data_IF_983830941277
#
_entry.id   IF_983830941277
#
_cell.length_a   1.000
_cell.length_b   1.000
_cell.length_c   1.000
_cell.angle_alpha   90.00
_cell.angle_beta   90.00
_cell.angle_gamma   90.00
#
_symmetry.space_group_name_H-M   'P 1'
#
loop_
_entity.id
_entity.type
_entity.pdbx_description
1 polymer ?
#
# COMPACT_ATOMS: atom_id res chain seq x y z
N UNK A 1 4.01 4.94 20.94
CA UNK A 1 4.16 3.99 19.89
C UNK A 1 3.22 4.38 18.41
N UNK A 2 2.96 4.29 17.43
CA UNK A 2 2.29 4.16 16.66
C UNK A 2 0.70 3.48 17.55
N UNK A 3 -0.14 5.07 16.85
CA UNK A 3 -1.81 4.51 18.30
C UNK A 3 -2.12 3.27 16.80
N UNK A 4 -2.10 2.76 16.01
CA UNK A 4 -2.63 1.41 15.26
C UNK A 4 -1.85 0.34 15.97
N UNK A 5 -0.45 0.25 16.48
CA UNK A 5 0.04 -0.79 16.82
C UNK A 5 0.05 -1.00 18.15
N UNK A 6 -0.31 -0.54 19.06
CA UNK A 6 -0.99 0.06 20.27
C UNK A 6 -2.26 -0.87 20.14
N UNK A 7 -3.07 -0.44 19.70
CA UNK A 7 -4.59 -1.03 19.29
C UNK A 7 -4.14 -2.42 19.19
N UNK A 8 -3.53 -3.12 18.17
CA UNK A 8 -3.40 -3.91 17.14
C UNK A 8 -2.95 -5.07 18.85
N UNK A 9 -2.08 -4.53 19.55
CA UNK A 9 -1.64 -5.45 20.78
C UNK A 9 -2.65 -5.57 22.02
N UNK A 10 -3.23 -4.30 22.68
CA UNK A 10 -4.25 -4.70 23.61
C UNK A 10 -5.31 -5.00 23.08
N UNK A 11 -5.91 -4.53 21.90
CA UNK A 11 -7.60 -4.92 21.70
C UNK A 11 -7.53 -6.20 20.54
N UNK A 12 -6.90 -5.77 19.35
CA UNK A 12 -7.47 -6.30 18.19
C UNK A 12 -6.39 -8.02 18.26
N UNK A 13 -5.33 -8.21 18.99
CA UNK A 13 -4.66 -9.31 19.33
C UNK A 13 -6.04 -10.47 19.78
N UNK A 14 -6.54 -10.20 21.04
CA UNK A 14 -7.51 -10.66 22.14
C UNK A 14 -8.71 -11.16 20.94
N UNK A 15 -8.96 -10.12 20.07
CA UNK A 15 -10.20 -10.12 19.62
C UNK A 15 -10.46 -10.69 18.36
N UNK A 16 -9.13 -11.19 17.13
CA UNK A 16 -8.77 -11.56 16.89
C UNK A 16 -8.41 -13.39 16.64
N UNK A 17 -7.90 -13.58 18.17
CA UNK A 17 -7.48 -15.13 18.55
C UNK A 17 -8.72 -15.44 18.80
N UNK A 18 -10.23 -14.76 19.69
CA UNK A 18 -11.47 -15.69 19.66
C UNK A 18 -12.14 -15.60 18.13
N UNK A 19 -12.09 -14.91 17.37
CA UNK A 19 -12.91 -14.68 16.35
C UNK A 19 -12.61 -15.95 15.32
N UNK A 20 -10.93 -16.21 15.33
CA UNK A 20 -10.58 -17.32 14.48
C UNK A 20 -9.98 -18.26 15.24
N UNK A 21 -10.48 -18.67 16.46
CA UNK A 21 -10.22 -19.77 17.13
C UNK A 21 -8.72 -20.67 17.63
N UNK A 22 -8.46 -19.49 17.36
CA UNK A 22 -6.67 -20.03 17.47
C UNK A 22 -6.17 -20.22 18.76
N UNK A 23 -5.40 -21.28 19.09
CA UNK A 23 -4.81 -21.71 20.09
C UNK A 23 -3.87 -21.03 20.86
N UNK A 24 -3.00 -20.55 20.08
CA UNK A 24 -1.42 -19.83 19.97
C UNK A 24 -1.51 -18.41 19.57
N UNK A 25 -1.16 -17.32 20.40
CA UNK A 25 -1.29 -16.61 20.30
C UNK A 25 -0.52 -15.68 19.21
N UNK A 26 0.74 -17.08 18.73
CA UNK A 26 1.47 -16.37 17.60
C UNK A 26 1.08 -17.14 16.50
N UNK A 27 -0.50 -17.39 16.17
CA UNK A 27 -0.93 -17.82 15.02
C UNK A 27 -1.77 -16.71 14.45
N UNK A 28 -1.46 -15.54 15.69
CA UNK A 28 -2.30 -14.34 15.01
C UNK A 28 -1.88 -13.76 13.97
N UNK A 29 -2.70 -13.22 12.83
CA UNK A 29 -2.30 -12.79 11.88
C UNK A 29 -1.53 -11.43 12.50
N UNK A 30 -0.43 -10.40 11.37
CA UNK A 30 0.06 -9.33 12.00
C UNK A 30 0.29 -8.83 10.70
N UNK A 31 0.42 -7.41 10.32
CA UNK A 31 0.90 -6.35 9.06
C UNK A 31 2.10 -6.67 9.05
N UNK A 32 3.15 -7.36 8.01
CA UNK A 32 4.62 -7.40 7.88
C UNK A 32 4.98 -6.26 7.50
N UNK A 33 4.56 -6.02 6.12
CA UNK A 33 5.30 -4.98 5.53
C UNK A 33 4.23 -4.41 4.22
N UNK A 34 3.65 -2.77 4.31
CA UNK A 34 3.37 -2.38 3.60
C UNK A 34 4.39 -2.08 2.50
N UNK A 35 3.52 -2.23 0.23
CA UNK A 35 4.79 -1.05 -0.27
C UNK A 35 3.76 -0.83 -0.99
N UNK A 36 4.35 0.26 -1.55
CA UNK A 36 3.67 1.10 -2.26
C UNK A 36 5.01 1.10 -4.02
N UNK A 37 3.80 0.89 -4.85
CA UNK A 37 5.01 0.88 -6.15
C UNK A 37 3.61 1.77 -7.39
N UNK A 38 4.29 2.58 -7.98
CA UNK A 38 4.27 3.49 -9.30
C UNK A 38 5.23 3.08 -10.07
N UNK A 39 4.42 2.53 -11.21
CA UNK A 39 4.53 2.43 -12.71
C UNK A 39 4.72 3.25 -13.02
N UNK A 40 6.17 3.92 -14.00
CA UNK A 40 5.77 5.08 -14.59
C UNK A 40 6.17 5.09 -16.21
N UNK A 41 6.36 3.25 -16.83
CA UNK A 41 6.08 3.07 -18.42
C UNK A 41 6.99 3.93 -18.97
N UNK A 42 6.39 3.92 -19.92
CA UNK A 42 6.93 5.23 -21.47
C UNK A 42 7.54 6.76 -20.76
N UNK A 43 7.03 7.12 -19.59
CA UNK A 43 7.27 7.97 -18.95
C UNK A 43 8.13 8.18 -18.32
N UNK A 44 8.91 6.67 -17.84
CA UNK A 44 9.92 6.98 -17.22
C UNK A 44 11.46 6.86 -18.19
N UNK A 45 11.16 7.36 -19.48
CA UNK A 45 11.99 8.05 -20.26
C UNK A 45 12.65 9.58 -20.30
N UNK A 46 11.95 10.28 -19.76
CA UNK A 46 12.21 11.87 -18.99
C UNK A 46 12.18 11.44 -17.45
N UNK A 47 13.92 11.81 -16.92
CA UNK A 47 14.49 11.57 -15.98
C UNK A 47 13.41 12.39 -14.90
N UNK A 48 13.27 13.61 -15.59
CA UNK A 48 12.59 14.57 -14.54
C UNK A 48 11.07 13.85 -13.97
N UNK A 49 10.75 13.20 -14.69
CA UNK A 49 9.16 12.69 -14.39
C UNK A 49 10.04 11.27 -13.61
N UNK A 50 10.90 11.04 -13.06
CA UNK A 50 11.06 9.85 -12.19
C UNK A 50 11.55 10.47 -11.08
N UNK A 51 12.31 11.82 -11.24
CA UNK A 51 12.63 12.44 -9.68
C UNK A 51 11.69 13.31 -9.35
N UNK A 52 10.19 13.93 -9.93
CA UNK A 52 9.28 13.93 -9.54
C UNK A 52 8.56 12.77 -8.67
N UNK A 53 8.35 11.67 -9.52
CA UNK A 53 7.80 10.64 -8.80
C UNK A 53 8.24 10.19 -7.41
N UNK A 54 9.19 10.37 -7.17
CA UNK A 54 10.44 10.12 -6.03
C UNK A 54 10.08 10.99 -5.02
N UNK A 55 10.15 12.61 -5.48
CA UNK A 55 9.61 13.00 -4.66
C UNK A 55 8.10 13.23 -4.17
N UNK A 56 7.18 12.73 -4.78
CA UNK A 56 5.85 12.57 -4.18
C UNK A 56 5.37 11.50 -3.58
N UNK A 57 6.26 9.99 -3.88
CA UNK A 57 6.18 9.21 -3.47
C UNK A 57 7.04 9.11 -1.56
N UNK A 58 7.89 10.20 -2.02
CA UNK A 58 8.84 10.84 -0.47
C UNK A 58 7.74 11.29 0.97
N UNK A 59 7.33 12.42 -0.40
CA UNK A 59 5.82 13.18 0.75
C UNK A 59 5.01 12.36 0.78
N UNK A 60 4.32 11.30 0.30
CA UNK A 60 2.86 10.20 0.94
C UNK A 60 3.90 9.32 2.13
N UNK A 61 5.27 8.50 1.73
CA UNK A 61 5.72 7.82 2.49
C UNK A 61 6.40 8.20 3.47
N UNK A 62 6.97 9.29 3.72
CA UNK A 62 7.85 9.51 4.28
C UNK A 62 9.32 8.99 4.39
N UNK A 63 9.58 8.60 3.82
CA UNK A 63 10.87 7.71 3.18
C UNK A 63 11.05 7.71 1.38
N UNK A 64 12.52 8.38 1.23
CA UNK A 64 12.89 7.94 0.29
C UNK A 64 12.65 6.60 -0.31
N UNK A 65 12.22 6.69 -1.33
CA UNK A 65 12.02 5.36 -2.46
C UNK A 65 12.79 5.31 -3.35
N UNK A 66 12.83 3.91 -3.59
CA UNK A 66 14.14 3.49 -4.61
C UNK A 66 13.03 3.18 -5.87
N UNK A 67 14.24 3.78 -6.99
CA UNK A 67 13.89 3.74 -8.27
C UNK A 67 13.81 2.34 -8.50
N UNK A 68 13.51 1.54 -9.38
CA UNK A 68 13.02 0.20 -10.07
C UNK A 68 13.66 -0.13 -11.38
N UNK A 69 14.14 -0.64 -11.94
CA UNK A 69 14.97 -1.17 -13.16
C UNK A 69 14.47 -2.55 -13.93
N UNK A 70 14.27 -2.28 -15.38
CA UNK A 70 14.18 -3.65 -16.23
C UNK A 70 14.90 -4.17 -16.12
N UNK A 71 14.47 -5.39 -15.34
CA UNK A 71 15.08 -6.82 -15.33
C UNK A 71 15.76 -7.13 -17.00
N UNK A 72 15.12 -7.54 -17.96
CA UNK A 72 15.12 -8.08 -19.24
C UNK A 72 14.64 -7.00 -20.41
N UNK A 73 15.09 -6.79 -21.35
CA UNK A 73 14.85 -6.24 -22.80
C UNK A 73 13.31 -6.80 -23.21
N UNK A 74 12.40 -5.78 -23.40
CA UNK A 74 11.44 -6.48 -24.09
C UNK A 74 10.54 -5.36 -25.44
N UNK A 75 11.11 -5.91 -26.48
CA UNK A 75 11.24 -5.14 -27.45
C UNK A 75 9.51 -4.30 -27.80
N UNK A 76 8.49 -4.97 -27.39
CA UNK A 76 7.18 -4.43 -27.38
C UNK A 76 6.81 -3.15 -26.75
N UNK A 77 7.34 -3.13 -24.99
CA UNK A 77 7.20 -2.52 -24.70
C UNK A 77 8.57 -1.35 -25.15
N UNK A 78 9.14 -1.37 -26.04
CA UNK A 78 10.32 -0.42 -26.24
C UNK A 78 11.67 -0.58 -25.05
N UNK A 79 11.83 -1.41 -24.33
CA UNK A 79 12.08 -1.23 -23.02
C UNK A 79 13.44 -2.28 -23.38
N UNK A 80 14.97 -1.93 -22.55
CA UNK A 80 15.70 -1.98 -22.87
C UNK A 80 16.24 -2.70 -21.28
N UNK A 81 17.13 -3.69 -20.88
CA UNK A 81 17.48 -3.71 -19.72
C UNK A 81 18.36 -2.80 -18.75
N UNK A 82 17.97 -2.58 -17.90
CA UNK A 82 19.01 -1.78 -17.06
C UNK A 82 18.40 0.02 -16.98
N UNK A 83 16.75 -0.38 -17.64
CA UNK A 83 15.77 1.50 -17.97
C UNK A 83 15.41 1.22 -16.99
N UNK A 84 15.21 2.25 -16.07
CA UNK A 84 14.05 3.06 -15.05
C UNK A 84 12.57 2.91 -15.25
N UNK A 85 12.13 2.35 -14.56
CA UNK A 85 10.61 1.89 -14.92
C UNK A 85 9.99 2.14 -14.22
N UNK A 86 9.68 2.73 -12.97
CA UNK A 86 9.00 3.09 -11.48
C UNK A 86 9.69 3.16 -10.29
N UNK A 87 9.04 3.17 -9.27
CA UNK A 87 9.52 4.17 -8.21
C UNK A 87 8.26 2.93 -7.08
N UNK A 88 9.32 2.49 -6.00
CA UNK A 88 9.16 1.88 -4.62
C UNK A 88 9.43 2.45 -3.66
N UNK A 89 8.39 1.89 -2.58
CA UNK A 89 9.18 2.40 -1.20
C UNK A 89 8.32 0.91 -0.10
N UNK A 90 9.02 0.27 0.83
CA UNK A 90 8.51 -0.70 1.85
C UNK A 90 8.67 -0.03 2.70
N UNK A 91 7.58 -0.11 3.43
CA UNK A 91 7.34 0.47 5.03
C UNK A 91 7.32 -0.86 5.50
N UNK A 92 8.32 -0.63 7.08
CA UNK A 92 8.03 -1.38 8.42
C UNK A 92 7.65 -1.08 9.57
N UNK A 93 7.49 -1.37 10.44
CA UNK A 93 7.80 -1.21 11.57
C UNK A 93 6.28 -0.02 12.05
N UNK A 94 6.94 0.94 13.07
CA UNK A 94 5.84 1.96 13.09
C UNK A 94 5.52 2.63 11.52
N UNK A 95 6.27 3.08 11.08
CA UNK A 95 5.96 3.91 9.84
C UNK A 95 5.07 3.39 8.81
N UNK A 96 4.86 1.82 8.70
CA UNK A 96 3.83 1.38 8.44
C UNK A 96 2.62 1.50 8.69
N UNK A 97 2.67 1.33 10.53
CA UNK A 97 0.74 1.39 10.90
C UNK A 97 0.39 2.95 10.91
N UNK A 98 1.57 4.11 10.67
CA UNK A 98 1.01 5.79 10.38
C UNK A 98 0.64 5.73 9.10
N UNK A 99 1.74 5.29 8.26
CA UNK A 99 0.98 5.37 6.94
C UNK A 99 -0.35 4.74 6.63
N UNK A 100 -0.89 3.36 7.12
CA UNK A 100 -1.62 2.68 7.57
C UNK A 100 -3.15 3.56 7.85
N UNK A 101 -2.67 4.01 9.09
CA UNK A 101 -3.72 4.56 9.53
C UNK A 101 -4.26 5.97 8.50
N UNK A 102 -3.34 6.93 8.37
CA UNK A 102 -3.19 8.05 7.44
C UNK A 102 -4.22 7.05 6.35
N UNK A 103 -3.90 6.15 5.53
CA UNK A 103 -4.67 5.74 4.14
C UNK A 103 -6.09 5.61 4.64
N UNK A 104 -6.36 4.62 5.59
CA UNK A 104 -7.88 4.82 6.04
C UNK A 104 -8.76 5.29 6.81
N UNK A 105 -8.00 6.12 7.64
CA UNK A 105 -8.59 7.65 7.85
C UNK A 105 -8.71 8.95 6.86
N UNK A 106 -8.13 9.37 6.28
CA UNK A 106 -7.54 10.45 5.33
C UNK A 106 -7.47 10.31 3.89
N UNK A 107 -6.65 9.28 3.51
CA UNK A 107 -6.61 9.12 2.02
C UNK A 107 -7.96 8.55 1.08
N UNK A 108 -8.20 7.34 1.89
CA UNK A 108 -9.18 6.47 1.43
C UNK A 108 -10.50 7.29 0.78
N UNK A 109 -10.85 7.82 2.33
CA UNK A 109 -12.28 8.66 2.10
C UNK A 109 -12.06 9.77 0.74
N UNK A 110 -11.19 10.24 0.53
CA UNK A 110 -11.07 11.42 -0.53
C UNK A 110 -10.61 11.04 -1.99
N UNK A 111 -11.10 9.48 -2.30
CA UNK A 111 -11.55 8.30 -3.60
C UNK A 111 -12.29 9.36 -4.18
N UNK A 112 -12.13 9.77 -5.38
CA UNK A 112 -13.70 9.91 -6.01
C UNK A 112 -14.67 9.00 -6.29
N UNK A 113 -15.67 8.96 -5.73
CA UNK A 113 -16.60 8.14 -6.35
C UNK A 113 -16.62 6.71 -4.93
N UNK A 114 -16.11 6.58 -4.26
CA UNK A 114 -15.70 5.77 -3.11
C UNK A 114 -17.09 4.94 -2.80
N UNK A 115 -16.87 3.77 -3.08
CA UNK A 115 -18.23 2.62 -2.77
C UNK A 115 -17.66 1.56 -1.91
N UNK A 116 -16.44 2.00 -1.30
CA UNK A 116 -15.66 0.68 -0.48
C UNK A 116 -14.91 -0.07 -1.39
N UNK A 117 -13.76 -0.62 -0.53
CA UNK A 117 -12.48 -1.26 -1.29
C UNK A 117 -13.15 -3.00 -1.52
N UNK A 118 -12.79 -3.18 -2.92
CA UNK A 118 -13.32 -4.59 -3.27
C UNK A 118 -12.59 -5.75 -1.99
N UNK A 119 -13.30 -6.54 -1.63
CA UNK A 119 -12.89 -7.48 -1.02
C UNK A 119 -12.32 -9.15 -1.46
N UNK A 120 -12.44 -8.88 -2.73
CA UNK A 120 -12.25 -9.91 -3.68
C UNK A 120 -10.33 -9.81 -3.65
N UNK A 121 -9.85 -8.81 -3.97
CA UNK A 121 -8.26 -8.03 -4.33
C UNK A 121 -7.10 -8.36 -3.40
N UNK A 122 -7.52 -10.11 -2.82
CA UNK A 122 -6.97 -10.76 -1.94
C UNK A 122 -5.94 -11.77 -2.92
N UNK A 123 -4.82 -12.13 -2.40
CA UNK A 123 -4.08 -13.11 -3.44
C UNK A 123 -3.87 -14.53 -3.08
N UNK A 124 -5.30 -15.31 -2.72
CA UNK A 124 -5.51 -16.40 -1.96
C UNK A 124 -4.20 -16.86 -1.04
N UNK A 125 -3.43 -15.96 -0.39
CA UNK A 125 -2.06 -16.28 1.01
C UNK A 125 -2.49 -15.28 1.48
N UNK A 126 -3.75 -14.26 2.01
CA UNK A 126 -3.97 -13.08 3.23
C UNK A 126 -3.00 -12.04 2.71
N UNK A 127 -2.54 -11.88 1.55
CA UNK A 127 -2.23 -10.09 1.34
C UNK A 127 -3.03 -9.93 0.50
N UNK A 128 -3.07 -8.78 0.99
CA UNK A 128 -4.41 -7.26 0.20
C UNK A 128 -3.32 -6.59 -0.54
N UNK A 129 -3.80 -6.55 -1.69
CA UNK A 129 -3.69 -5.28 -2.73
C UNK A 129 -4.28 -4.61 -3.77
N UNK A 130 -4.40 -3.29 -3.53
CA UNK A 130 -5.10 -2.08 -4.01
C UNK A 130 -4.20 -1.19 -5.05
N UNK A 131 -5.24 -0.68 -5.99
CA UNK A 131 -4.83 0.32 -7.05
C UNK A 131 -5.80 1.70 -6.63
N UNK A 132 -4.71 2.63 -6.38
CA UNK A 132 -4.92 4.24 -6.57
C UNK A 132 -4.81 4.72 -7.61
N UNK A 133 -6.00 5.20 -8.39
CA UNK A 133 -5.79 5.81 -9.77
C UNK A 133 -4.98 7.22 -9.73
N UNK A 134 -5.58 8.27 -8.73
CA UNK A 134 -4.78 9.30 -8.99
C UNK A 134 -4.30 9.48 -7.27
N UNK A 135 -2.75 9.93 -7.25
CA UNK A 135 -1.76 10.18 -6.00
C UNK A 135 -2.48 11.27 -5.07
N UNK A 136 -3.84 12.31 -5.81
CA UNK A 136 -4.03 13.43 -5.28
C UNK A 136 -5.33 13.15 -4.06
N UNK A 137 -4.98 11.77 -3.88
CA UNK A 137 -5.91 11.31 -2.43
C UNK A 137 -5.00 12.00 -1.27
N UNK A 138 -4.02 11.78 -1.04
CA UNK A 138 -2.80 12.08 -0.15
C UNK A 138 -2.79 13.92 -0.38
N UNK A 139 -3.21 14.05 0.99
CA UNK A 139 -2.95 15.78 1.58
C UNK A 139 -2.00 16.08 1.34
N UNK A 140 -0.75 15.29 1.54
CA UNK A 140 0.86 15.71 1.26
C UNK A 140 1.13 15.98 -0.34
N UNK A 141 0.31 15.92 -0.93
CA UNK A 141 0.51 16.40 -2.79
C UNK A 141 -0.31 17.32 -2.72
N UNK A 142 0.69 18.54 -3.37
CA UNK A 142 0.17 19.78 -4.01
C UNK A 142 -0.20 19.46 -5.33
N UNK A 143 -1.66 20.12 -5.09
CA UNK A 143 -2.45 19.77 -6.70
C UNK A 143 -1.60 20.39 -7.62
N UNK A 144 -1.33 21.84 -7.50
CA UNK A 144 -0.55 22.65 -8.50
C UNK A 144 1.09 22.48 -9.01
N UNK A 145 1.35 21.63 -7.82
CA UNK A 145 2.93 20.92 -8.87
C UNK A 145 2.74 19.65 -9.50
N UNK A 146 1.62 19.32 -9.36
CA UNK A 146 1.57 18.04 -9.88
C UNK A 146 2.01 18.09 -11.92
N UNK A 147 2.68 17.63 -12.20
CA UNK A 147 3.06 17.60 -13.73
C UNK A 147 1.78 16.86 -14.52
N UNK A 148 1.56 15.78 -13.81
CA UNK A 148 0.58 14.68 -14.28
C UNK A 148 0.15 13.66 -12.85
N UNK A 149 -1.53 13.46 -13.33
CA UNK A 149 -1.94 12.46 -12.82
C UNK A 149 -1.31 10.97 -12.69
N UNK A 150 -0.65 10.45 -11.84
CA UNK A 150 -0.22 8.95 -11.62
C UNK A 150 -1.12 8.07 -10.89
N UNK A 151 -1.52 6.98 -11.18
CA UNK A 151 -1.61 5.88 -9.94
C UNK A 151 -0.80 5.00 -9.69
N UNK A 152 -0.80 4.64 -8.41
CA UNK A 152 -0.16 4.22 -7.45
C UNK A 152 -1.06 2.49 -7.28
N UNK A 153 0.12 1.46 -6.73
CA UNK A 153 -0.32 0.32 -6.14
C UNK A 153 0.19 -0.06 -4.95
N UNK A 154 -0.74 -0.14 -3.83
CA UNK A 154 -0.27 -0.48 -2.51
C UNK A 154 -0.51 -1.60 -2.24
N UNK A 155 0.21 -2.64 -1.75
CA UNK A 155 0.13 -4.33 -1.42
C UNK A 155 1.11 -4.19 -0.05
N UNK A 156 -0.24 -4.41 0.65
CA UNK A 156 -0.45 -4.95 2.05
C UNK A 156 0.00 -6.41 2.42
N UNK A 157 1.45 -6.86 2.88
CA UNK A 157 1.36 -8.15 3.43
C UNK A 157 1.43 -8.15 4.91
N UNK A 158 0.67 -9.58 4.74
CA UNK A 158 0.09 -9.98 6.40
C UNK A 158 1.29 -11.15 6.37
N UNK A 159 0.84 -11.87 7.97
CA UNK A 159 1.66 -13.19 8.48
C UNK A 159 0.18 -14.25 7.85
N UNK A 160 -1.40 -13.60 7.73
CA UNK A 160 -2.00 -14.63 7.42
C UNK A 160 -1.84 -15.66 6.58
N UNK A 161 -2.26 -17.14 6.61
CA UNK A 161 -2.49 -18.00 6.04
C UNK A 161 -3.42 -18.21 4.72
N UNK A 162 -4.79 -17.42 5.05
CA UNK A 162 -5.46 -17.74 4.05
C UNK A 162 -6.66 -16.50 3.85
N UNK A 163 -7.13 -15.80 3.29
CA UNK A 163 -7.50 -14.79 2.73
C UNK A 163 -8.74 -14.11 4.11
N UNK A 164 -9.53 -15.37 4.63
CA UNK A 164 -10.43 -14.87 5.14
C UNK A 164 -9.74 -14.22 6.77
N UNK A 165 -8.59 -15.16 7.13
CA UNK A 165 -7.59 -14.34 8.24
C UNK A 165 -7.47 -13.15 7.95
N UNK A 166 -6.63 -12.45 7.08
CA UNK A 166 -6.53 -11.50 6.31
C UNK A 166 -7.49 -10.50 6.37
N UNK A 167 -8.64 -10.89 5.87
CA UNK A 167 -9.96 -10.19 5.99
C UNK A 167 -10.40 -9.64 6.88
N UNK A 168 -10.15 -10.80 7.90
CA UNK A 168 -10.66 -10.52 9.38
C UNK A 168 -9.49 -9.44 10.03
N UNK A 169 -8.36 -9.50 10.11
CA UNK A 169 -7.42 -8.57 10.24
C UNK A 169 -7.87 -6.93 10.00
N UNK A 170 -8.01 -6.88 8.38
CA UNK A 170 -8.38 -5.37 7.84
C UNK A 170 -9.81 -4.87 8.37
N UNK A 171 -10.53 -5.86 8.89
CA UNK A 171 -11.97 -5.68 9.17
C UNK A 171 -11.76 -5.22 10.48
N UNK A 172 -10.96 -5.66 11.44
CA UNK A 172 -10.69 -4.98 13.16
C UNK A 172 -9.95 -3.77 12.47
N UNK A 173 -9.29 -3.36 11.70
CA UNK A 173 -8.57 -1.88 11.39
C UNK A 173 -9.63 -0.84 10.70
N UNK A 174 -10.62 -0.98 10.55
CA UNK A 174 -11.83 -0.34 10.43
C UNK A 174 -11.87 -0.12 8.46
N UNK A 175 -11.04 -1.29 8.07
CA UNK A 175 -10.89 -1.25 6.43
C UNK A 175 -12.11 -1.08 5.97
N UNK A 176 -12.13 -0.41 5.03
CA UNK A 176 -13.61 -0.13 4.22
C UNK A 176 -13.96 -1.05 2.86
N UNK A 177 -14.39 -2.18 3.63
CA UNK A 177 -14.72 -2.69 2.57
C UNK A 177 -15.88 -2.58 1.81
N UNK A 178 -16.44 -3.03 0.33
CA UNK A 178 -17.74 -2.50 -0.17
C UNK A 178 -18.42 -3.54 0.26
N UNK A 179 -19.42 -3.22 1.11
CA UNK A 179 -20.68 -4.47 1.58
C UNK A 179 -21.63 -4.29 0.11
#
# INVERSE_FOLDING_TARGET
MARLQELYTSTYLPQLKEKLGLDNVMAVPKLTKITLNMGLGDSARDKKVIDSAVDEMAAISGQKPVVTYARKSIAGFKLREGMPLGVKVTLRGSTMYEFFDRLIQISVPRIRDFRGLNPKSFDGRGNYSMGVKEQIIFPEIDYDKIDQIRGMDITITTTAQNDDQARALLECFGFPFRR
#
